data_IF_182747977953
#
_entry.id   IF_182747977953
#
_cell.length_a   1.000
_cell.length_b   1.000
_cell.length_c   1.000
_cell.angle_alpha   90.00
_cell.angle_beta   90.00
_cell.angle_gamma   90.00
#
_symmetry.space_group_name_H-M   'P 1'
#
loop_
_entity.id
_entity.type
_entity.pdbx_description
1 polymer ?
#
# COMPACT_ATOMS: atom_id res chain seq x y z
N UNK A 1 111.36 13.86 33.55
CA UNK A 1 111.29 13.64 35.13
C UNK A 1 109.88 13.77 34.44
N UNK A 2 109.66 12.22 35.33
CA UNK A 2 108.35 11.74 35.71
C UNK A 2 106.51 12.41 35.74
N UNK A 3 105.45 11.83 35.64
CA UNK A 3 104.18 12.05 36.66
C UNK A 3 103.02 12.41 35.69
N UNK A 4 101.64 11.76 35.93
CA UNK A 4 101.37 10.69 36.46
C UNK A 4 100.09 10.66 36.15
N UNK A 5 99.30 9.45 35.98
CA UNK A 5 98.08 8.98 36.30
C UNK A 5 96.81 9.60 35.81
N UNK A 6 95.96 9.76 34.76
CA UNK A 6 95.10 10.27 34.39
C UNK A 6 94.11 8.60 34.37
N UNK A 7 93.92 7.48 34.68
CA UNK A 7 92.53 7.12 34.48
C UNK A 7 92.26 6.42 33.41
N UNK A 8 92.99 5.17 32.86
CA UNK A 8 91.67 4.26 32.01
C UNK A 8 91.15 3.56 33.11
N UNK A 9 89.96 3.50 33.34
CA UNK A 9 88.70 2.13 33.53
C UNK A 9 89.29 1.38 32.13
N UNK A 10 89.91 -0.09 32.73
CA UNK A 10 89.91 -1.27 31.23
C UNK A 10 89.05 -1.23 31.22
N UNK A 11 88.74 -1.49 29.99
CA UNK A 11 87.19 -2.12 29.22
C UNK A 11 86.92 -2.81 30.26
N UNK A 12 87.33 -3.87 30.85
CA UNK A 12 86.99 -4.68 31.73
C UNK A 12 86.39 -4.08 32.62
N UNK A 13 86.28 -2.82 33.59
CA UNK A 13 85.80 -1.93 34.26
C UNK A 13 84.41 -1.54 33.33
N UNK A 14 84.41 -1.26 32.54
CA UNK A 14 83.57 -0.38 31.52
C UNK A 14 82.47 -1.49 31.74
N UNK A 15 82.51 -2.96 30.77
CA UNK A 15 81.47 -4.08 30.74
C UNK A 15 81.54 -4.37 32.36
N UNK A 16 81.87 -4.52 33.18
CA UNK A 16 81.00 -4.95 34.54
C UNK A 16 79.87 -3.35 34.88
N UNK A 17 80.16 -2.56 34.60
CA UNK A 17 79.12 -1.31 35.13
C UNK A 17 78.15 -1.65 34.07
N UNK A 18 78.31 -1.49 32.87
CA UNK A 18 77.43 -1.77 31.90
C UNK A 18 76.43 -3.29 32.29
N UNK A 19 77.15 -4.20 32.58
CA UNK A 19 76.30 -5.71 32.79
C UNK A 19 75.19 -5.32 34.77
N UNK A 20 75.97 -4.12 35.15
CA UNK A 20 74.89 -3.72 36.42
C UNK A 20 74.35 -2.72 36.26
N UNK A 21 74.07 -1.72 35.09
CA UNK A 21 72.73 -0.76 34.21
C UNK A 21 71.26 -2.22 34.11
N UNK A 22 70.59 -2.13 35.26
CA UNK A 22 69.47 -2.57 34.56
C UNK A 22 68.83 -1.58 33.75
N UNK A 23 69.19 -1.68 32.60
CA UNK A 23 68.35 -0.80 31.47
C UNK A 23 66.88 -0.77 31.35
N UNK A 24 66.36 -1.75 31.88
CA UNK A 24 64.37 -1.31 31.53
C UNK A 24 64.43 -1.79 30.20
N UNK A 25 65.19 -1.65 29.06
CA UNK A 25 65.30 -1.47 28.04
C UNK A 25 65.54 -3.06 27.13
N UNK A 26 64.67 -3.19 26.77
CA UNK A 26 64.18 -4.49 25.62
C UNK A 26 65.76 -4.56 24.47
N UNK A 27 66.36 -5.63 23.94
CA UNK A 27 67.07 -5.21 23.30
C UNK A 27 66.61 -5.83 21.53
N UNK A 28 67.01 -5.29 20.50
CA UNK A 28 66.65 -5.66 19.12
C UNK A 28 65.86 -6.37 19.04
N UNK A 29 66.51 -7.84 19.09
CA UNK A 29 66.53 -8.87 19.49
C UNK A 29 64.70 -9.35 20.04
N UNK A 30 64.74 -9.05 21.22
CA UNK A 30 63.50 -8.63 22.19
C UNK A 30 62.76 -8.26 21.61
N UNK A 31 62.58 -7.16 20.92
CA UNK A 31 61.55 -5.98 20.32
C UNK A 31 61.19 -7.06 18.97
N UNK A 32 61.93 -7.20 18.30
CA UNK A 32 61.48 -7.89 16.71
C UNK A 32 60.71 -9.50 17.50
N UNK A 33 61.03 -10.16 18.52
CA UNK A 33 60.69 -11.26 18.64
C UNK A 33 59.07 -11.12 18.82
N UNK A 34 59.40 -9.95 19.98
CA UNK A 34 57.72 -9.51 20.21
C UNK A 34 57.08 -8.93 19.58
N UNK A 35 57.40 -8.35 18.53
CA UNK A 35 56.45 -7.59 17.50
C UNK A 35 56.16 -8.66 16.52
N UNK A 36 56.77 -10.01 16.37
CA UNK A 36 56.64 -11.40 14.86
C UNK A 36 55.16 -11.46 15.81
N UNK A 37 54.85 -11.84 16.61
CA UNK A 37 53.26 -12.05 17.39
C UNK A 37 52.90 -11.18 17.35
N UNK A 38 52.73 -9.73 17.04
CA UNK A 38 51.50 -8.92 16.79
C UNK A 38 50.69 -8.86 15.13
N UNK A 39 49.77 -9.27 15.83
CA UNK A 39 48.63 -8.98 13.75
C UNK A 39 49.06 -7.33 13.14
N UNK A 40 49.66 -7.09 12.20
CA UNK A 40 49.99 -5.53 11.72
C UNK A 40 48.86 -4.99 11.43
N UNK A 41 48.34 -3.74 11.73
CA UNK A 41 47.03 -2.67 11.72
C UNK A 41 47.10 -2.34 10.16
N UNK A 42 46.22 -2.69 9.53
CA UNK A 42 45.54 -2.46 8.46
C UNK A 42 44.58 -1.71 8.39
N UNK A 43 44.83 -0.78 7.26
CA UNK A 43 43.27 0.14 7.18
C UNK A 43 41.96 -0.25 7.20
N UNK A 44 41.07 0.53 8.33
CA UNK A 44 39.70 0.13 8.53
C UNK A 44 39.16 -1.36 8.89
N UNK A 45 39.82 -1.62 9.94
CA UNK A 45 39.95 -3.14 10.89
C UNK A 45 40.36 -2.49 12.41
N UNK A 46 39.49 -3.44 13.11
CA UNK A 46 40.37 -3.41 14.42
C UNK A 46 40.86 -4.87 14.87
N UNK A 47 41.36 -4.70 15.71
CA UNK A 47 42.73 -5.92 16.56
C UNK A 47 42.57 -7.03 16.86
N UNK A 48 41.04 -7.55 17.41
CA UNK A 48 40.33 -8.25 17.72
C UNK A 48 38.94 -8.92 17.87
N UNK A 49 38.17 -8.06 16.49
CA UNK A 49 36.85 -8.20 16.19
C UNK A 49 36.78 -8.87 14.81
N UNK A 50 35.73 -10.22 14.46
CA UNK A 50 35.85 -10.48 13.14
C UNK A 50 35.31 -9.39 12.39
N UNK A 51 36.44 -8.83 12.17
CA UNK A 51 36.09 -7.37 10.86
C UNK A 51 35.51 -8.67 9.31
N UNK A 52 34.75 -8.12 9.33
CA UNK A 52 33.78 -9.30 8.26
C UNK A 52 34.44 -8.70 7.06
N UNK A 53 34.64 -10.60 5.92
CA UNK A 53 35.35 -10.32 4.90
C UNK A 53 35.22 -9.17 4.17
N UNK A 54 36.07 -9.19 3.35
CA UNK A 54 35.97 -8.40 1.74
C UNK A 54 34.89 -8.78 0.94
N UNK A 55 34.69 -10.11 1.23
CA UNK A 55 33.81 -10.63 0.62
C UNK A 55 32.36 -10.65 0.67
N UNK A 56 32.10 -10.76 2.46
CA UNK A 56 30.85 -10.45 3.58
C UNK A 56 30.83 -8.36 3.26
N UNK A 57 31.54 -7.94 2.83
CA UNK A 57 31.54 -6.45 2.60
C UNK A 57 30.93 -6.05 1.06
N UNK A 58 31.96 -6.38 0.64
CA UNK A 58 31.11 -6.63 -0.98
C UNK A 58 29.84 -7.31 -1.13
N UNK A 59 29.25 -8.07 -0.40
CA UNK A 59 27.56 -9.01 -0.17
C UNK A 59 27.24 -7.70 0.28
N UNK A 60 27.68 -6.92 0.97
CA UNK A 60 26.72 -5.98 2.00
C UNK A 60 26.63 -4.98 1.07
N UNK A 61 27.40 -4.15 0.27
CA UNK A 61 27.64 -2.91 -0.56
C UNK A 61 26.62 -3.38 -1.81
N UNK A 62 26.27 -5.34 -2.46
CA UNK A 62 25.42 -5.33 -3.23
C UNK A 62 24.09 -5.40 -2.65
N UNK A 63 23.72 -5.16 -1.45
CA UNK A 63 21.96 -5.27 -0.86
C UNK A 63 21.91 -3.86 -1.13
N UNK A 64 22.46 -2.82 -1.10
CA UNK A 64 22.31 -1.10 -0.84
C UNK A 64 21.87 -0.89 -2.93
N UNK A 65 21.12 -2.29 -3.24
CA UNK A 65 20.19 -1.61 -4.75
C UNK A 65 18.89 -2.19 -4.87
N UNK A 66 18.53 -3.34 -3.39
CA UNK A 66 17.32 -3.28 -3.74
C UNK A 66 15.93 -2.96 -3.60
N UNK A 67 15.82 -2.65 -4.69
CA UNK A 67 14.49 -1.71 -5.22
C UNK A 67 13.14 -2.41 -5.48
N UNK A 68 12.38 -2.49 -4.04
CA UNK A 68 11.01 -2.98 -4.53
C UNK A 68 9.84 -2.06 -4.01
N UNK A 69 10.00 -0.95 -4.91
CA UNK A 69 9.17 -0.15 -5.23
C UNK A 69 8.13 -0.49 -6.70
N UNK A 70 8.99 -1.76 -7.63
CA UNK A 70 8.14 -1.67 -7.98
C UNK A 70 7.25 -2.54 -7.81
N UNK A 71 7.56 -3.56 -6.83
CA UNK A 71 6.68 -5.03 -6.37
C UNK A 71 5.68 -3.93 -5.29
N UNK A 72 5.92 -3.45 -4.59
CA UNK A 72 4.81 -2.78 -3.90
C UNK A 72 4.11 -1.87 -4.87
N UNK A 73 3.89 -1.21 -5.85
CA UNK A 73 3.77 -1.04 -6.68
C UNK A 73 2.62 -1.70 -7.17
N UNK A 74 2.89 -2.65 -8.07
CA UNK A 74 2.10 -3.77 -8.44
C UNK A 74 1.63 -4.45 -7.33
N UNK A 75 1.72 -4.85 -6.15
CA UNK A 75 0.85 -4.86 -5.00
C UNK A 75 -0.22 -4.02 -4.92
N UNK A 76 -0.18 -2.92 -4.95
CA UNK A 76 -1.20 -1.42 -4.60
C UNK A 76 -2.08 -1.78 -5.89
N UNK A 77 -1.54 -1.54 -7.24
CA UNK A 77 -2.24 -1.68 -8.24
C UNK A 77 -2.91 -3.23 -8.74
N UNK A 78 -2.49 -4.30 -8.07
CA UNK A 78 -3.30 -5.46 -7.80
C UNK A 78 -4.59 -5.51 -6.94
N UNK A 79 -4.33 -4.64 -5.88
CA UNK A 79 -5.03 -4.40 -4.76
C UNK A 79 -6.50 -4.18 -5.06
N UNK A 80 -5.94 -2.59 -5.95
CA UNK A 80 -6.64 -1.73 -6.76
C UNK A 80 -7.32 -1.70 -7.87
N UNK A 81 -7.01 -2.90 -8.40
CA UNK A 81 -7.78 -3.27 -10.11
C UNK A 81 -9.46 -3.76 -9.58
N UNK A 82 -10.31 -3.27 -9.86
CA UNK A 82 -11.53 -3.66 -10.28
C UNK A 82 -12.29 -2.65 -9.14
N UNK A 83 -11.29 -1.74 -8.39
CA UNK A 83 -11.91 -0.75 -7.39
C UNK A 83 -13.06 0.51 -8.05
N UNK A 84 -12.82 0.86 -9.13
CA UNK A 84 -13.61 1.80 -9.45
C UNK A 84 -15.02 2.10 -9.36
N UNK A 85 -15.76 1.12 -9.36
CA UNK A 85 -17.38 1.35 -8.74
C UNK A 85 -17.46 0.33 -7.44
N UNK A 86 -18.00 1.08 -6.96
CA UNK A 86 -18.27 0.37 -5.35
C UNK A 86 -19.74 -0.85 -6.06
N UNK A 87 -20.76 0.04 -6.60
CA UNK A 87 -22.02 -0.31 -6.99
C UNK A 87 -22.32 -1.11 -7.63
N UNK A 88 -22.10 -2.82 -7.22
CA UNK A 88 -22.57 -4.00 -8.28
C UNK A 88 -23.72 -3.80 -8.45
N UNK A 89 -24.50 -3.34 -9.47
CA UNK A 89 -26.07 -3.63 -9.55
C UNK A 89 -26.27 -5.20 -9.66
N UNK A 90 -27.28 -5.34 -8.89
CA UNK A 90 -27.47 -6.72 -8.42
C UNK A 90 -28.89 -7.22 -8.81
N UNK A 91 -29.87 -5.75 -9.15
CA UNK A 91 -31.33 -6.30 -9.68
C UNK A 91 -31.88 -6.82 -10.65
N UNK A 92 -32.80 -7.08 -10.47
CA UNK A 92 -33.63 -8.07 -11.50
C UNK A 92 -34.50 -7.14 -12.58
N UNK A 93 -34.62 -7.05 -13.88
CA UNK A 93 -35.48 -6.30 -14.89
C UNK A 93 -36.53 -6.66 -14.49
N UNK A 94 -37.57 -5.34 -13.94
CA UNK A 94 -38.90 -5.58 -14.13
C UNK A 94 -39.41 -4.21 -14.21
N UNK A 95 -40.74 -3.64 -14.38
CA UNK A 95 -41.93 -2.97 -14.16
C UNK A 95 -42.92 -2.55 -13.21
N UNK A 96 -42.15 -1.38 -12.91
CA UNK A 96 -42.52 -1.24 -11.07
C UNK A 96 -43.34 0.44 -11.64
N UNK A 97 -44.58 0.62 -11.13
CA UNK A 97 -45.00 1.79 -10.77
C UNK A 97 -45.19 2.55 -12.54
N UNK A 98 -45.78 2.18 -13.50
CA UNK A 98 -45.50 2.74 -14.84
C UNK A 98 -44.09 2.73 -15.71
N UNK A 99 -43.05 2.12 -14.98
CA UNK A 99 -41.30 2.46 -15.47
C UNK A 99 -40.92 0.92 -15.34
N UNK A 100 -40.59 0.61 -16.69
CA UNK A 100 -39.87 -0.52 -16.90
C UNK A 100 -38.25 -0.46 -16.54
N UNK A 101 -37.75 -0.90 -15.63
CA UNK A 101 -36.05 -1.22 -15.55
C UNK A 101 -35.76 -2.48 -16.40
N UNK A 102 -34.85 -1.81 -17.15
CA UNK A 102 -34.28 -3.52 -17.92
C UNK A 102 -32.67 -2.90 -17.48
N UNK A 103 -32.52 -3.72 -16.74
CA UNK A 103 -30.82 -4.14 -16.36
C UNK A 103 -29.88 -4.53 -17.12
N UNK A 104 -28.68 -4.22 -17.84
CA UNK A 104 -27.80 -4.59 -18.75
C UNK A 104 -26.80 -5.11 -17.77
N UNK A 105 -25.97 -6.32 -18.76
CA UNK A 105 -24.88 -7.32 -18.16
C UNK A 105 -23.87 -6.05 -17.89
N UNK A 106 -23.46 -4.97 -18.25
CA UNK A 106 -22.38 -4.56 -17.73
C UNK A 106 -22.90 -3.78 -16.42
N UNK A 107 -24.44 -3.46 -15.58
CA UNK A 107 -24.59 -2.98 -14.38
C UNK A 107 -25.24 -1.54 -14.95
N UNK A 108 -25.68 -1.35 -16.00
CA UNK A 108 -25.95 0.17 -16.33
C UNK A 108 -27.79 -0.32 -16.06
N UNK A 109 -28.86 0.29 -16.31
CA UNK A 109 -30.62 -0.01 -16.31
C UNK A 109 -31.10 1.33 -17.17
N UNK A 110 -31.35 0.84 -17.89
CA UNK A 110 -32.40 1.35 -19.12
C UNK A 110 -33.93 1.50 -18.51
N UNK A 111 -34.48 2.95 -19.04
CA UNK A 111 -35.75 3.08 -18.11
C UNK A 111 -36.13 3.72 -19.43
N UNK A 112 -37.67 3.36 -19.34
CA UNK A 112 -38.98 3.54 -20.28
C UNK A 112 -40.12 3.34 -19.57
N UNK A 113 -40.65 4.88 -19.58
CA UNK A 113 -42.31 5.19 -19.10
C UNK A 113 -42.56 5.86 -18.55
N UNK A 114 -43.50 6.52 -17.28
CA UNK A 114 -43.87 7.70 -16.53
C UNK A 114 -44.12 6.95 -15.28
N UNK A 115 -43.11 7.23 -14.40
CA UNK A 115 -43.65 7.00 -12.82
C UNK A 115 -45.22 7.60 -12.09
N UNK A 116 -46.04 6.70 -12.45
CA UNK A 116 -47.49 6.65 -11.24
C UNK A 116 -47.27 6.97 -9.92
N UNK A 117 -46.33 6.76 -9.08
CA UNK A 117 -45.77 7.11 -8.05
C UNK A 117 -44.41 7.16 -7.95
N UNK A 118 -43.68 7.92 -6.53
CA UNK A 118 -42.39 7.57 -6.42
C UNK A 118 -41.98 6.75 -6.56
N UNK A 119 -40.82 5.92 -6.95
CA UNK A 119 -40.12 4.58 -7.24
C UNK A 119 -38.57 4.81 -6.34
N UNK A 120 -38.31 3.79 -5.64
CA UNK A 120 -37.66 3.54 -4.68
C UNK A 120 -36.89 2.04 -5.63
N UNK A 121 -36.26 2.35 -6.67
CA UNK A 121 -35.78 0.46 -7.55
C UNK A 121 -34.48 0.16 -6.45
N UNK A 122 -34.59 -0.45 -5.76
CA UNK A 122 -33.07 -1.33 -5.17
C UNK A 122 -32.38 -1.92 -6.52
N UNK A 123 -31.07 -1.15 -6.48
CA UNK A 123 -30.09 -1.68 -7.46
C UNK A 123 -28.57 -2.56 -6.75
N UNK A 124 -28.71 -2.36 -5.52
CA UNK A 124 -27.62 -2.87 -4.34
C UNK A 124 -28.14 -2.87 -3.19
N UNK A 125 -28.12 -3.80 -2.48
CA UNK A 125 -28.42 -3.76 -0.81
C UNK A 125 -27.94 -4.57 0.10
N UNK A 126 -27.57 -3.91 1.63
CA UNK A 126 -26.42 -4.31 2.11
C UNK A 126 -25.38 -4.50 2.16
N UNK A 127 -24.83 -3.02 1.23
CA UNK A 127 -23.54 -2.50 1.29
C UNK A 127 -23.18 -1.52 2.32
N UNK A 128 -21.69 -2.38 2.43
CA UNK A 128 -20.79 -1.55 3.42
C UNK A 128 -19.89 -0.52 2.57
N UNK A 129 -19.54 0.49 2.95
CA UNK A 129 -18.77 1.58 2.63
C UNK A 129 -17.70 1.55 3.54
N UNK A 130 -16.18 1.87 3.34
CA UNK A 130 -15.40 2.49 4.48
C UNK A 130 -15.63 3.85 4.62
N UNK A 131 -14.36 3.93 5.84
CA UNK A 131 -14.30 5.89 5.85
C UNK A 131 -13.35 6.29 4.52
N UNK A 132 -13.49 7.29 4.17
CA UNK A 132 -13.13 7.78 2.72
C UNK A 132 -14.12 9.04 2.10
N UNK A 133 -13.74 9.81 0.93
CA UNK A 133 -14.07 10.54 0.25
C UNK A 133 -14.71 9.93 -1.24
N UNK A 134 -15.63 10.10 -1.16
CA UNK A 134 -16.19 9.44 -2.36
C UNK A 134 -17.33 10.25 -3.18
N UNK A 135 -17.14 9.93 -5.00
CA UNK A 135 -18.61 10.48 -5.89
C UNK A 135 -19.06 9.69 -6.23
N UNK A 136 -20.18 9.65 -6.16
CA UNK A 136 -21.30 9.10 -6.50
C UNK A 136 -21.77 9.84 -7.96
N UNK A 137 -22.55 8.69 -9.30
CA UNK A 137 -22.77 9.42 -10.47
C UNK A 137 -23.99 8.63 -10.89
N UNK A 138 -24.62 9.33 -11.65
CA UNK A 138 -26.10 8.75 -12.48
C UNK A 138 -25.67 8.63 -13.90
N UNK A 139 -24.57 9.29 -14.72
CA UNK A 139 -24.61 9.19 -16.08
C UNK A 139 -25.52 10.10 -17.04
N UNK A 140 -26.80 11.15 -16.44
CA UNK A 140 -27.53 11.81 -16.48
C UNK A 140 -27.33 13.22 -16.90
N UNK A 141 -28.09 13.87 -17.94
CA UNK A 141 -27.93 14.94 -18.02
C UNK A 141 -28.83 15.85 -17.46
N UNK A 142 -30.13 15.10 -16.54
CA UNK A 142 -31.39 15.91 -15.97
C UNK A 142 -31.49 15.22 -15.41
N UNK A 143 -32.47 15.67 -14.12
CA UNK A 143 -32.66 15.42 -12.94
C UNK A 143 -33.72 13.67 -12.99
N UNK A 144 -34.52 13.45 -13.83
CA UNK A 144 -35.49 12.79 -13.78
C UNK A 144 -35.63 11.47 -12.79
N UNK A 145 -34.42 10.66 -13.23
CA UNK A 145 -34.07 9.98 -12.64
C UNK A 145 -32.82 10.11 -11.60
N UNK A 146 -32.39 9.44 -10.68
CA UNK A 146 -31.51 9.88 -9.39
C UNK A 146 -30.56 8.57 -9.11
N UNK A 147 -29.24 8.64 -8.54
CA UNK A 147 -28.53 7.55 -7.98
C UNK A 147 -28.47 8.22 -6.24
N UNK A 148 -29.04 6.98 -5.51
CA UNK A 148 -29.19 7.31 -3.97
C UNK A 148 -28.51 6.34 -3.19
N UNK A 149 -27.64 6.66 -1.66
CA UNK A 149 -27.31 5.85 -1.15
C UNK A 149 -27.96 6.10 -0.29
N UNK A 150 -28.48 5.27 0.60
CA UNK A 150 -29.11 5.48 2.15
C UNK A 150 -29.62 4.14 3.07
N UNK A 151 -29.58 4.44 4.55
CA UNK A 151 -29.79 3.40 5.12
C UNK A 151 -31.33 2.57 4.65
N UNK A 152 -31.37 0.93 4.86
CA UNK A 152 -32.25 0.36 4.87
C UNK A 152 -33.43 0.94 5.68
N UNK A 153 -33.49 1.43 6.45
CA UNK A 153 -34.54 1.78 7.94
C UNK A 153 -34.56 3.21 7.96
N UNK A 154 -34.24 4.24 6.84
CA UNK A 154 -34.13 5.68 7.03
C UNK A 154 -33.90 6.12 5.35
N UNK A 155 -34.84 5.55 4.69
CA UNK A 155 -34.16 6.29 2.85
C UNK A 155 -33.87 7.62 2.83
N UNK A 156 -34.45 8.50 3.66
CA UNK A 156 -34.58 10.21 3.99
C UNK A 156 -33.25 10.54 4.56
N UNK A 157 -32.64 9.83 5.00
CA UNK A 157 -31.21 9.95 5.86
C UNK A 157 -30.29 9.90 4.59
N UNK A 158 -30.48 10.44 3.44
CA UNK A 158 -29.81 10.28 2.11
C UNK A 158 -27.69 10.14 2.47
N UNK A 159 -27.18 9.40 2.34
CA UNK A 159 -25.34 9.30 2.26
C UNK A 159 -25.05 9.73 1.28
N UNK A 160 -25.47 9.43 -0.28
CA UNK A 160 -25.33 10.19 -1.50
C UNK A 160 -26.59 10.25 -2.26
N UNK A 161 -26.40 11.14 -2.92
CA UNK A 161 -27.69 11.69 -3.78
C UNK A 161 -26.88 11.82 -4.94
N UNK A 162 -27.22 11.62 -6.26
CA UNK A 162 -26.39 11.89 -7.46
C UNK A 162 -26.74 13.82 -7.99
N UNK A 163 -27.89 13.98 -7.57
CA UNK A 163 -28.86 14.94 -8.09
C UNK A 163 -28.43 15.80 -9.57
N UNK A 164 -28.91 17.08 -9.91
CA UNK A 164 -29.00 17.32 -11.31
C UNK A 164 -27.75 17.56 -11.28
N UNK A 165 -26.26 17.74 -11.03
CA UNK A 165 -25.28 17.79 -11.76
C UNK A 165 -24.48 16.59 -11.94
N UNK A 166 -25.33 15.35 -11.55
CA UNK A 166 -24.58 13.87 -12.64
C UNK A 166 -23.37 13.35 -11.83
N UNK A 167 -22.54 14.44 -10.82
CA UNK A 167 -21.55 13.81 -10.08
C UNK A 167 -21.80 14.45 -8.38
N UNK A 168 -21.41 13.65 -7.52
CA UNK A 168 -21.61 14.41 -5.77
C UNK A 168 -20.60 13.99 -5.05
N UNK A 169 -20.04 14.48 -4.51
CA UNK A 169 -18.59 14.25 -3.86
C UNK A 169 -18.82 14.48 -2.43
N UNK A 170 -18.69 13.17 -1.42
CA UNK A 170 -18.96 13.19 0.27
C UNK A 170 -17.80 12.59 0.57
N UNK A 171 -17.42 13.21 2.02
CA UNK A 171 -16.90 12.34 3.15
C UNK A 171 -17.38 12.01 4.13
N UNK A 172 -17.55 10.11 3.99
CA UNK A 172 -18.14 9.51 4.84
C UNK A 172 -17.08 8.77 6.25
N UNK A 173 -17.92 8.61 7.48
CA UNK A 173 -16.90 7.72 7.97
C UNK A 173 -17.74 6.20 7.45
N UNK A 174 -17.12 5.38 8.04
CA UNK A 174 -17.44 3.84 8.00
C UNK A 174 -18.85 3.98 8.25
N UNK A 175 -19.73 3.20 7.14
CA UNK A 175 -21.33 2.82 6.94
C UNK A 175 -21.31 1.63 6.70
N UNK A 176 -22.06 0.92 7.51
CA UNK A 176 -22.47 -0.87 7.14
C UNK A 176 -23.82 -1.15 6.83
N UNK A 177 -24.99 -1.65 6.22
CA UNK A 177 -26.52 -1.49 5.91
C UNK A 177 -27.00 -0.67 5.45
N UNK A 178 -26.90 -0.19 4.10
CA UNK A 178 -26.91 0.93 3.52
C UNK A 178 -27.32 0.50 1.93
N UNK A 179 -28.39 0.59 1.49
CA UNK A 179 -28.69 0.65 -0.26
C UNK A 179 -28.67 1.67 -1.24
N UNK A 180 -28.19 0.94 -2.28
CA UNK A 180 -27.90 1.91 -3.65
C UNK A 180 -29.46 1.40 -4.09
N UNK A 181 -29.52 2.39 -4.70
CA UNK A 181 -31.71 2.95 -5.29
C UNK A 181 -31.53 3.61 -6.61
N UNK A 182 -32.06 3.42 -7.46
CA UNK A 182 -32.28 4.37 -8.38
C UNK A 182 -33.59 4.87 -7.95
N UNK A 183 -33.94 6.15 -7.74
CA UNK A 183 -34.91 7.00 -7.46
C UNK A 183 -35.55 7.60 -8.57
N UNK A 184 -36.81 7.76 -9.16
CA UNK A 184 -38.26 8.42 -10.00
C UNK A 184 -38.92 8.54 -9.32
N UNK A 185 -39.34 10.54 -9.00
CA UNK A 185 -40.32 11.18 -8.51
C UNK A 185 -41.66 10.66 -9.28
N UNK A 186 -42.47 10.59 -8.55
CA UNK A 186 -43.98 10.96 -9.39
C UNK A 186 -44.03 12.04 -10.43
N UNK A 187 -44.58 10.96 -11.58
CA UNK A 187 -44.85 12.13 -12.68
C UNK A 187 -43.87 12.33 -13.77
N UNK A 188 -42.75 12.13 -12.97
CA UNK A 188 -41.39 11.65 -13.96
C UNK A 188 -41.49 11.00 -15.13
N UNK A 189 -41.41 11.25 -16.49
CA UNK A 189 -41.18 10.35 -17.63
C UNK A 189 -39.48 10.32 -17.96
N UNK A 190 -38.93 9.24 -17.86
CA UNK A 190 -37.54 8.45 -17.92
C UNK A 190 -37.36 7.94 -19.30
N UNK A 191 -38.16 8.43 -20.54
CA UNK A 191 -38.41 7.31 -21.58
C UNK A 191 -36.87 7.53 -22.48
N UNK A 192 -36.22 5.93 -22.59
CA UNK A 192 -34.99 6.00 -23.51
C UNK A 192 -34.44 6.11 -22.53
N UNK A 193 -33.94 6.71 -21.05
CA UNK A 193 -33.05 6.92 -20.13
C UNK A 193 -31.96 6.08 -19.70
N UNK A 194 -31.06 6.10 -19.86
CA UNK A 194 -30.02 4.91 -19.00
C UNK A 194 -28.98 5.24 -17.70
N UNK A 195 -29.36 5.22 -17.06
CA UNK A 195 -28.91 5.00 -15.66
C UNK A 195 -27.44 4.53 -15.71
N UNK A 196 -26.13 4.98 -15.18
CA UNK A 196 -25.28 4.54 -14.90
C UNK A 196 -24.14 4.82 -13.75
N UNK A 197 -25.19 3.82 -12.21
CA UNK A 197 -25.03 4.34 -11.43
C UNK A 197 -23.70 3.45 -10.88
N UNK A 198 -23.02 4.82 -10.66
CA UNK A 198 -21.28 4.62 -10.06
C UNK A 198 -21.25 5.25 -8.83
N UNK A 199 -20.44 4.43 -7.70
CA UNK A 199 -19.95 5.24 -6.43
C UNK A 199 -18.38 4.95 -6.51
N UNK A 200 -17.32 5.95 -6.67
CA UNK A 200 -15.71 5.80 -6.86
C UNK A 200 -15.32 6.42 -5.58
N UNK A 201 -13.84 5.87 -5.23
CA UNK A 201 -13.12 6.94 -4.36
C UNK A 201 -13.01 8.25 -5.51
N UNK A 202 -12.66 9.70 -4.52
CA UNK A 202 -12.67 10.75 -5.04
C UNK A 202 -10.84 11.18 -5.79
N UNK A 203 -10.18 10.00 -5.14
CA UNK A 203 -9.22 9.96 -5.92
C UNK A 203 -8.88 9.75 -7.08
N UNK A 204 -9.95 9.05 -7.95
CA UNK A 204 -9.99 8.48 -8.95
C UNK A 204 -10.39 9.68 -10.03
N UNK A 205 -9.07 9.91 -10.76
CA UNK A 205 -9.68 11.45 -11.54
C UNK A 205 -10.83 11.19 -12.80
N UNK A 206 -10.53 9.88 -13.43
CA UNK A 206 -11.30 9.37 -14.38
C UNK A 206 -12.98 9.68 -14.08
N UNK A 207 -13.73 10.26 -14.65
CA UNK A 207 -15.04 9.93 -14.40
C UNK A 207 -16.04 9.34 -15.02
N UNK A 208 -14.82 8.30 -16.39
CA UNK A 208 -15.66 8.00 -17.51
C UNK A 208 -16.91 6.87 -16.07
N UNK A 209 -17.82 6.11 -16.60
CA UNK A 209 -18.24 5.39 -16.04
C UNK A 209 -17.47 3.89 -16.51
N UNK A 210 -17.25 2.88 -15.34
CA UNK A 210 -16.96 1.46 -15.05
C UNK A 210 -17.78 0.86 -14.68
N UNK A 211 -18.42 -0.31 -15.61
CA UNK A 211 -18.81 -1.58 -14.73
C UNK A 211 -18.05 -1.92 -13.21
N UNK A 212 -19.37 -2.23 -12.49
CA UNK A 212 -18.38 -3.15 -11.60
C UNK A 212 -17.71 -4.06 -11.49
N UNK A 213 -16.39 -3.95 -11.46
CA UNK A 213 -15.59 -5.56 -11.46
C UNK A 213 -15.02 -5.97 -9.86
N UNK A 214 -14.77 -7.24 -9.15
CA UNK A 214 -14.32 -7.80 -7.80
C UNK A 214 -12.76 -7.91 -8.31
N UNK A 215 -12.29 -6.88 -7.03
CA UNK A 215 -10.88 -6.80 -6.75
C UNK A 215 -10.36 -8.49 -6.93
N UNK A 216 -9.33 -8.72 -7.26
CA UNK A 216 -8.69 -10.15 -7.70
C UNK A 216 -8.26 -10.93 -6.17
N UNK A 217 -8.32 -10.28 -5.20
CA UNK A 217 -8.43 -10.62 -3.98
C UNK A 217 -9.63 -11.56 -3.85
N UNK A 218 -10.80 -10.73 -4.07
CA UNK A 218 -12.33 -11.16 -3.67
C UNK A 218 -12.69 -12.35 -5.11
N UNK A 219 -12.31 -12.02 -5.87
CA UNK A 219 -12.04 -13.06 -7.05
C UNK A 219 -11.73 -14.40 -6.65
N UNK A 220 -10.28 -14.23 -6.34
CA UNK A 220 -9.62 -15.59 -6.14
C UNK A 220 -10.50 -16.34 -4.68
N UNK A 221 -10.96 -15.48 -3.58
CA UNK A 221 -12.36 -15.61 -2.34
C UNK A 221 -13.33 -16.41 -2.94
N UNK A 222 -13.46 -15.67 -4.35
CA UNK A 222 -15.00 -16.75 -4.72
C UNK A 222 -14.70 -17.80 -5.66
N UNK A 223 -13.70 -17.78 -6.03
CA UNK A 223 -13.10 -19.33 -6.57
C UNK A 223 -12.93 -20.11 -5.66
N UNK A 224 -12.11 -19.44 -4.39
CA UNK A 224 -12.35 -20.85 -3.45
C UNK A 224 -13.69 -21.04 -2.68
N UNK A 225 -14.27 -20.52 -2.77
CA UNK A 225 -16.11 -20.16 -2.05
C UNK A 225 -16.53 -21.41 -3.18
N UNK A 226 -16.39 -21.26 -4.45
CA UNK A 226 -17.25 -22.43 -5.40
C UNK A 226 -16.16 -23.64 -5.31
N UNK A 227 -15.10 -23.50 -5.48
CA UNK A 227 -13.91 -25.03 -5.23
C UNK A 227 -14.30 -26.28 -3.83
N UNK A 228 -15.05 -25.09 -2.66
CA UNK A 228 -15.14 -26.10 -1.53
C UNK A 228 -16.50 -26.22 -1.62
N UNK A 229 -17.40 -26.21 -2.50
CA UNK A 229 -18.61 -26.49 -2.64
C UNK A 229 -19.42 -27.48 -3.71
N UNK A 230 -18.17 -28.21 -3.95
CA UNK A 230 -18.60 -29.24 -4.54
C UNK A 230 -18.60 -31.13 -4.09
N UNK A 231 -18.78 -30.93 -2.87
CA UNK A 231 -18.39 -31.71 -1.79
C UNK A 231 -19.69 -32.14 -1.41
N UNK A 232 -20.94 -33.14 -1.96
CA UNK A 232 -22.21 -32.98 -1.69
C UNK A 232 -22.53 -34.05 -2.62
#
# INVERSE_FOLDING_TARGET
MANDYIGQYSGARIDQLLAKADTGVYSKSETDTLLSGKVDKVQGMGLSEASFTNAEKQKLTSLENYDDSAVTAELSALSSAGAKNLICNTASSRTEAGVTFTVEPDGSVRLNGTAANTIWFPIMTNMSIAAGTYTISNGLSNDAARVIISPTNAVNQRVFDSNESGFITRTVSSITGVNAYIRIAQGNSVDGLTVLPMLRDASISDTSYQPYAPTNRRLYEMILALSSGSSS
#
